data_IF_999044927846
#
_entry.id   IF_999044927846
#
_cell.length_a   1.000
_cell.length_b   1.000
_cell.length_c   1.000
_cell.angle_alpha   90.00
_cell.angle_beta   90.00
_cell.angle_gamma   90.00
#
_symmetry.space_group_name_H-M   'P 1'
#
loop_
_entity.id
_entity.type
_entity.pdbx_description
1 polymer ?
#
# COMPACT_ATOMS: atom_id res chain seq x y z
N UNK A 1 15.57 -12.10 -3.78
CA UNK A 1 13.93 -12.71 -4.20
C UNK A 1 13.10 -12.01 -3.55
N UNK A 2 12.08 -11.79 -3.74
CA UNK A 2 11.09 -11.09 -3.39
C UNK A 2 9.87 -12.38 -3.20
N UNK A 3 9.43 -13.11 -2.06
CA UNK A 3 8.64 -14.34 -1.59
C UNK A 3 7.10 -13.54 -1.17
N UNK A 4 6.53 -13.97 -1.87
CA UNK A 4 4.97 -13.66 -1.95
C UNK A 4 4.27 -14.44 -0.76
N UNK A 5 4.06 -14.33 0.19
CA UNK A 5 3.42 -15.71 1.02
C UNK A 5 1.64 -15.25 0.66
N UNK A 6 1.47 -16.56 0.22
CA UNK A 6 0.06 -16.72 0.27
C UNK A 6 -0.44 -17.98 0.94
N UNK A 7 -1.42 -18.08 1.29
CA UNK A 7 -2.12 -19.21 1.52
C UNK A 7 -2.14 -20.58 1.56
N UNK A 8 -1.70 -20.59 -0.03
CA UNK A 8 -0.93 -21.49 -0.84
C UNK A 8 0.41 -22.39 -0.95
N UNK A 9 1.31 -21.24 -0.37
CA UNK A 9 2.62 -21.34 0.00
C UNK A 9 3.33 -21.16 1.07
N UNK A 10 2.51 -21.07 2.08
CA UNK A 10 2.45 -20.46 3.50
C UNK A 10 3.64 -21.37 4.23
N UNK A 11 3.41 -23.04 3.76
CA UNK A 11 4.13 -24.08 4.50
C UNK A 11 5.46 -24.38 4.02
N UNK A 12 5.84 -23.38 2.83
CA UNK A 12 7.06 -23.28 1.63
C UNK A 12 7.97 -21.91 2.32
N UNK A 13 7.61 -21.16 2.72
CA UNK A 13 7.86 -19.75 3.21
C UNK A 13 9.19 -19.66 3.69
N UNK A 14 9.75 -20.78 4.66
CA UNK A 14 10.86 -20.60 5.48
C UNK A 14 11.83 -21.84 4.26
N UNK A 15 11.27 -21.90 3.16
CA UNK A 15 12.33 -23.43 2.28
C UNK A 15 12.69 -22.18 1.13
N UNK A 16 11.55 -21.53 0.87
CA UNK A 16 11.89 -20.19 -0.26
C UNK A 16 13.30 -19.14 0.26
N UNK A 17 13.08 -19.07 1.36
CA UNK A 17 13.82 -18.26 1.84
C UNK A 17 15.27 -18.94 2.01
N UNK A 18 15.26 -20.14 2.42
CA UNK A 18 16.25 -20.73 2.64
C UNK A 18 17.20 -21.00 1.30
N UNK A 19 16.06 -21.32 0.19
CA UNK A 19 16.98 -21.21 -1.16
C UNK A 19 17.73 -19.90 -1.76
N UNK A 20 17.26 -18.68 -1.22
CA UNK A 20 18.01 -17.20 -1.44
C UNK A 20 18.62 -17.55 -0.82
N UNK A 21 19.11 -17.79 0.43
CA UNK A 21 20.35 -18.43 1.55
C UNK A 21 21.27 -18.97 0.64
N UNK A 22 21.11 -19.93 0.14
CA UNK A 22 21.83 -21.07 -0.18
C UNK A 22 22.31 -20.26 -1.74
N UNK A 23 21.53 -19.70 -2.16
CA UNK A 23 22.15 -18.42 -3.52
C UNK A 23 23.33 -16.95 -3.12
N UNK A 24 23.26 -17.30 -1.69
CA UNK A 24 23.68 -16.04 -1.33
C UNK A 24 23.07 -14.62 -1.99
N UNK A 25 21.49 -14.73 -2.17
CA UNK A 25 20.94 -13.44 -3.08
C UNK A 25 20.12 -13.11 -1.01
N UNK A 26 20.23 -11.63 -1.39
CA UNK A 26 18.85 -10.95 -0.33
C UNK A 26 17.70 -11.53 -0.72
N UNK A 27 16.79 -11.91 0.45
CA UNK A 27 15.08 -12.15 0.52
C UNK A 27 15.00 -11.39 1.28
N UNK A 28 13.05 -11.04 0.42
CA UNK A 28 12.23 -10.15 1.04
C UNK A 28 11.12 -10.92 1.43
N UNK A 29 10.72 -10.81 2.13
CA UNK A 29 9.14 -12.16 2.77
C UNK A 29 8.37 -10.99 2.53
N UNK A 30 7.15 -11.01 1.75
CA UNK A 30 5.89 -9.98 1.56
C UNK A 30 4.49 -10.66 2.13
N UNK A 31 4.29 -10.64 3.27
CA UNK A 31 3.07 -11.50 3.70
C UNK A 31 1.70 -10.58 3.79
N UNK A 32 1.97 -8.78 4.84
CA UNK A 32 0.76 -8.15 4.25
C UNK A 32 0.29 -7.83 2.79
N UNK A 33 -0.87 -8.51 2.13
CA UNK A 33 -1.58 -7.85 0.87
C UNK A 33 -1.73 -6.69 1.37
N UNK A 34 -1.55 -5.71 -0.17
CA UNK A 34 -3.06 -4.28 -0.54
C UNK A 34 -3.87 -4.93 -0.90
N UNK A 35 -5.10 -4.01 -1.04
CA UNK A 35 -5.75 -4.44 -2.37
C UNK A 35 -5.47 -3.89 -3.63
N UNK A 36 -5.86 -4.42 -4.63
CA UNK A 36 -4.93 -3.84 -6.41
C UNK A 36 -5.22 -2.32 -6.09
N UNK A 37 -4.39 -1.94 -7.14
CA UNK A 37 -4.25 -0.41 -7.51
C UNK A 37 -5.64 0.11 -8.11
N UNK A 38 -7.04 -0.82 -8.53
CA UNK A 38 -7.98 -0.05 -8.58
C UNK A 38 -8.65 -0.62 -7.62
N UNK A 39 -8.60 -1.15 -6.55
CA UNK A 39 -9.36 -1.01 -5.15
C UNK A 39 -10.19 -2.74 -4.83
N UNK A 40 -9.42 -3.49 -5.65
CA UNK A 40 -10.18 -5.10 -5.89
C UNK A 40 -9.71 -5.64 -5.08
N UNK A 41 -10.45 -6.62 -3.85
CA UNK A 41 -10.23 -7.19 -2.77
C UNK A 41 -9.72 -8.31 -3.38
N UNK A 42 -9.63 -9.27 -3.96
CA UNK A 42 -8.87 -10.42 -4.38
C UNK A 42 -7.41 -10.63 -3.96
N UNK A 43 -6.47 -9.97 -3.59
CA UNK A 43 -5.74 -10.18 -2.75
C UNK A 43 -5.50 -10.22 -2.22
N UNK A 44 -6.43 -9.64 -0.64
CA UNK A 44 -6.70 -9.97 0.47
C UNK A 44 -6.99 -11.52 0.66
N UNK A 45 -8.04 -12.23 0.20
CA UNK A 45 -8.32 -13.61 -0.16
C UNK A 45 -7.15 -14.54 -0.05
N UNK A 46 -6.23 -14.06 -1.01
CA UNK A 46 -5.05 -14.93 -0.77
C UNK A 46 -3.88 -15.02 0.13
N UNK A 47 -3.77 -14.03 0.90
CA UNK A 47 -3.03 -14.01 1.68
C UNK A 47 -3.26 -15.03 3.12
N UNK A 48 -1.96 -15.15 3.30
CA UNK A 48 -2.32 -16.12 4.48
C UNK A 48 -2.21 -15.49 6.27
N UNK A 49 -3.78 -16.06 6.50
CA UNK A 49 -3.78 -15.09 8.15
C UNK A 49 -2.58 -15.67 8.98
N UNK A 50 -2.15 -16.37 8.93
CA UNK A 50 -0.82 -16.90 9.88
C UNK A 50 0.28 -16.24 10.10
N UNK A 51 0.61 -15.55 8.94
CA UNK A 51 1.75 -14.60 8.19
C UNK A 51 1.33 -12.98 8.55
N UNK A 52 0.33 -12.70 8.88
CA UNK A 52 -0.07 -11.26 8.82
C UNK A 52 0.70 -10.54 10.37
N UNK A 53 1.22 -9.92 9.70
CA UNK A 53 1.80 -9.05 10.86
C UNK A 53 0.87 -7.81 11.22
N UNK A 54 1.22 -7.06 12.47
CA UNK A 54 0.72 -5.80 12.33
C UNK A 54 1.51 -4.74 11.71
N UNK A 55 0.97 -4.40 11.10
CA UNK A 55 1.57 -2.60 10.26
C UNK A 55 2.17 -2.23 11.78
N UNK A 56 3.29 -1.35 11.72
CA UNK A 56 3.69 -0.39 12.14
C UNK A 56 2.86 1.12 11.55
N UNK A 57 2.69 1.91 12.82
CA UNK A 57 2.25 3.55 12.63
C UNK A 57 3.12 3.50 11.07
N UNK A 58 2.38 4.67 10.34
CA UNK A 58 2.90 4.92 9.02
C UNK A 58 3.45 6.44 9.28
N UNK A 59 4.82 6.81 8.85
CA UNK A 59 5.95 7.63 9.41
C UNK A 59 5.85 8.61 8.30
N UNK A 60 5.06 8.50 7.25
CA UNK A 60 5.52 9.69 6.07
C UNK A 60 5.64 8.72 5.26
N UNK A 61 5.59 8.83 3.86
CA UNK A 61 6.59 8.81 2.52
C UNK A 61 6.68 10.14 1.68
N UNK A 62 7.60 9.64 1.03
CA UNK A 62 8.23 10.70 -0.29
C UNK A 62 7.72 10.74 -1.36
N UNK A 63 6.87 9.72 -1.67
CA UNK A 63 5.56 10.00 -2.84
C UNK A 63 5.34 11.12 -3.57
N UNK A 64 5.72 11.63 -4.66
CA UNK A 64 5.45 12.88 -5.16
C UNK A 64 6.23 14.18 -5.04
N UNK A 65 7.20 13.95 -4.15
CA UNK A 65 8.39 14.81 -3.48
C UNK A 65 9.78 14.18 -4.07
N UNK A 66 10.11 12.83 -4.07
CA UNK A 66 10.95 12.52 -4.22
C UNK A 66 11.25 11.32 -5.11
N UNK A 67 10.49 11.00 -5.44
CA UNK A 67 10.14 9.61 -6.21
C UNK A 67 8.69 9.83 -6.60
N UNK A 68 8.63 9.44 -7.92
CA UNK A 68 6.88 9.14 -8.42
C UNK A 68 6.79 7.65 -9.03
N UNK A 69 5.65 7.34 -9.81
CA UNK A 69 5.76 5.95 -10.47
C UNK A 69 5.19 6.19 -12.16
N UNK A 70 5.64 6.00 -12.54
CA UNK A 70 4.59 6.58 -14.47
C UNK A 70 4.17 5.41 -14.83
N UNK A 71 3.20 4.95 -16.05
CA UNK A 71 3.13 3.67 -16.33
C UNK A 71 4.25 3.73 -17.68
N UNK A 72 3.24 3.02 -18.35
CA UNK A 72 3.89 2.77 -19.85
C UNK A 72 3.46 3.54 -21.04
N UNK A 73 2.48 4.23 -20.61
CA UNK A 73 1.60 4.84 -21.25
C UNK A 73 2.11 6.52 -20.76
N UNK A 74 3.18 6.66 -19.90
CA UNK A 74 3.81 7.92 -19.84
C UNK A 74 3.33 8.66 -18.69
N UNK A 75 1.99 7.88 -17.83
CA UNK A 75 1.00 8.58 -17.15
C UNK A 75 1.59 8.40 -15.57
N UNK A 76 1.74 9.38 -15.00
CA UNK A 76 3.05 9.95 -13.84
C UNK A 76 1.90 10.51 -12.30
N UNK A 77 1.96 9.01 -11.41
CA UNK A 77 0.88 9.50 -10.22
C UNK A 77 2.16 9.66 -9.15
N UNK A 78 1.82 10.42 -8.08
CA UNK A 78 2.63 10.34 -7.06
C UNK A 78 3.51 9.18 -6.23
N UNK A 79 2.71 7.76 -6.13
CA UNK A 79 3.01 6.64 -6.39
C UNK A 79 2.38 5.41 -6.77
N UNK A 80 2.15 4.11 -6.86
CA UNK A 80 2.19 2.84 -6.99
C UNK A 80 0.42 3.23 -7.05
N UNK A 81 -0.03 3.67 -5.60
CA UNK A 81 -1.14 3.30 -5.09
C UNK A 81 -2.05 4.68 -4.91
N UNK A 82 -1.47 5.81 -5.05
CA UNK A 82 -2.29 7.26 -5.14
C UNK A 82 -2.37 7.26 -6.99
N UNK A 83 -3.01 7.08 -7.45
CA UNK A 83 -3.27 7.16 -8.56
C UNK A 83 -4.42 8.01 -8.90
N UNK A 84 -5.17 8.70 -8.48
CA UNK A 84 -6.42 9.59 -8.85
C UNK A 84 -5.90 10.67 -9.71
N UNK A 85 -5.08 11.29 -9.60
CA UNK A 85 -4.55 12.77 -10.20
C UNK A 85 -3.34 12.08 -11.12
N UNK A 86 -3.43 11.99 -12.48
CA UNK A 86 -2.23 11.74 -13.52
C UNK A 86 -1.65 12.70 -14.03
N UNK A 87 -0.58 13.07 -14.25
CA UNK A 87 0.54 13.97 -15.27
C UNK A 87 0.28 13.33 -16.24
N UNK A 88 0.15 13.91 -17.72
CA UNK A 88 0.38 13.29 -19.21
C UNK A 88 1.58 13.62 -19.48
N UNK A 89 3.07 12.83 -19.22
CA UNK A 89 4.21 13.38 -20.05
C UNK A 89 4.18 13.92 -21.28
N UNK A 90 3.09 13.08 -22.27
CA UNK A 90 3.02 12.78 -23.90
C UNK A 90 2.64 14.33 -24.53
N UNK A 91 1.73 14.71 -23.17
CA UNK A 91 1.10 15.76 -23.42
C UNK A 91 1.78 17.37 -22.87
N UNK A 92 2.25 16.92 -21.91
CA UNK A 92 2.24 17.91 -20.83
C UNK A 92 3.83 18.32 -20.82
N UNK A 93 4.84 17.13 -20.98
CA UNK A 93 6.49 17.34 -20.89
C UNK A 93 6.71 16.74 -19.55
N UNK A 94 7.55 17.07 -19.17
CA UNK A 94 8.71 17.05 -17.88
C UNK A 94 8.26 17.83 -16.53
N UNK A 95 7.79 19.26 -17.34
CA UNK A 95 7.50 20.67 -16.76
C UNK A 95 5.93 20.12 -15.89
N UNK A 96 5.28 19.27 -16.11
CA UNK A 96 4.15 18.50 -15.43
C UNK A 96 4.41 18.35 -14.34
N UNK A 97 5.64 17.68 -13.99
CA UNK A 97 6.17 16.63 -13.12
C UNK A 97 5.88 18.35 -11.72
N UNK A 98 6.30 19.04 -11.85
CA UNK A 98 6.28 20.00 -10.90
C UNK A 98 5.15 20.33 -10.01
N UNK A 99 4.27 19.85 -10.33
CA UNK A 99 2.71 19.44 -9.81
C UNK A 99 2.92 18.49 -8.87
N UNK A 100 3.72 17.51 -8.86
CA UNK A 100 3.49 16.12 -8.16
C UNK A 100 3.68 16.49 -6.56
N UNK A 101 4.16 17.23 -6.30
CA UNK A 101 4.89 17.57 -4.66
C UNK A 101 3.05 17.96 -3.89
N UNK A 102 2.37 18.98 -4.30
CA UNK A 102 0.95 19.77 -4.48
C UNK A 102 -0.34 18.44 -4.54
N UNK A 103 0.00 17.57 -5.30
CA UNK A 103 -0.76 16.88 -5.37
C UNK A 103 -0.53 15.89 -4.67
N UNK A 104 0.72 15.18 -4.44
CA UNK A 104 0.88 14.65 -2.95
C UNK A 104 0.29 14.83 -1.70
N UNK A 105 0.81 16.14 -1.63
CA UNK A 105 0.07 17.08 -0.19
C UNK A 105 -1.17 16.85 0.20
N UNK A 106 -2.06 16.68 -1.39
CA UNK A 106 -3.87 16.68 -1.38
C UNK A 106 -4.16 15.66 -0.66
N UNK A 107 -3.48 14.77 -1.80
CA UNK A 107 -3.98 13.32 -1.45
C UNK A 107 -3.27 12.50 -0.28
N UNK A 108 -2.76 13.41 0.63
CA UNK A 108 -2.76 12.67 1.66
C UNK A 108 -3.64 13.32 3.06
N UNK A 109 -4.67 13.98 2.44
CA UNK A 109 -5.34 14.51 3.35
C UNK A 109 -6.61 13.55 3.49
N UNK A 110 -6.62 13.97 5.22
CA UNK A 110 -7.84 12.81 5.81
C UNK A 110 -9.04 13.23 5.39
N UNK A 111 -10.07 12.48 4.23
CA UNK A 111 -11.46 12.71 3.79
C UNK A 111 -12.60 11.74 4.76
N UNK A 112 -13.57 12.18 4.35
CA UNK A 112 -14.97 11.11 4.94
C UNK A 112 -14.30 10.62 6.14
N UNK A 113 -14.55 8.96 6.67
CA UNK A 113 -14.59 9.34 8.05
C UNK A 113 -13.22 8.61 8.54
N UNK A 114 -12.38 8.98 7.66
CA UNK A 114 -10.88 9.68 8.50
C UNK A 114 -10.86 10.97 9.00
N UNK A 115 -11.37 11.97 8.71
CA UNK A 115 -11.43 13.64 8.97
C UNK A 115 -11.93 13.41 10.50
N UNK A 116 -10.99 14.20 11.26
CA UNK A 116 -11.01 14.22 12.95
C UNK A 116 -10.64 13.68 13.44
N UNK A 117 -10.10 11.86 12.78
CA UNK A 117 -10.05 11.22 13.76
C UNK A 117 -9.02 11.14 14.46
N UNK A 118 -9.41 10.92 15.78
CA UNK A 118 -8.22 11.10 17.02
C UNK A 118 -6.87 10.17 16.82
N UNK A 119 -6.88 9.20 16.39
CA UNK A 119 -5.79 8.26 16.05
C UNK A 119 -4.94 8.05 14.95
N UNK A 120 -5.40 9.88 14.46
CA UNK A 120 -4.71 10.14 12.67
C UNK A 120 -3.36 10.49 13.00
N UNK A 121 -2.78 10.57 14.28
CA UNK A 121 -1.28 10.44 14.31
C UNK A 121 -0.41 8.99 14.20
N UNK A 122 -1.61 7.75 14.62
CA UNK A 122 -0.61 6.66 14.98
C UNK A 122 -0.95 5.87 13.54
N UNK A 123 -1.97 6.45 12.90
CA UNK A 123 -2.45 5.97 11.59
C UNK A 123 -1.41 4.53 11.16
N UNK A 124 -2.11 3.23 10.77
CA UNK A 124 -1.07 2.48 9.60
C UNK A 124 -0.83 2.83 8.32
N UNK A 125 -1.63 3.19 7.93
CA UNK A 125 -1.79 3.52 6.30
C UNK A 125 -1.89 4.55 6.05
N UNK A 126 -1.21 5.12 4.40
CA UNK A 126 -1.50 6.37 4.21
C UNK A 126 -2.84 6.09 3.72
N UNK A 127 -3.19 7.91 3.63
CA UNK A 127 -4.40 8.06 3.16
C UNK A 127 -4.62 7.56 1.45
N UNK A 128 -4.30 7.17 0.29
CA UNK A 128 -4.54 6.80 -0.84
C UNK A 128 -4.64 5.20 -0.54
N UNK A 129 -3.88 4.28 0.20
CA UNK A 129 -4.11 3.20 0.81
C UNK A 129 -4.96 2.53 1.07
N UNK A 130 -5.65 3.15 2.47
CA UNK A 130 -6.68 3.61 3.12
C UNK A 130 -8.43 3.71 2.32
N UNK A 131 -8.62 4.41 0.98
CA UNK A 131 -9.30 4.41 0.17
C UNK A 131 -9.42 3.04 -0.14
N UNK A 132 -7.81 3.11 -0.75
CA UNK A 132 -8.14 1.45 -2.11
C UNK A 132 -8.92 0.24 -0.84
N UNK A 133 -8.58 0.22 0.39
CA UNK A 133 -9.20 -0.42 1.83
C UNK A 133 -10.74 -0.56 1.33
N UNK A 134 -10.93 0.53 1.81
CA UNK A 134 -12.61 1.49 2.10
C UNK A 134 -13.09 0.77 0.47
N UNK A 135 -12.68 0.95 -0.41
CA UNK A 135 -13.77 0.45 -2.04
C UNK A 135 -13.30 -0.97 -2.16
N UNK A 136 -12.51 -1.44 -1.91
CA UNK A 136 -12.19 -3.21 -1.55
C UNK A 136 -13.42 -3.61 -0.57
N UNK A 137 -13.78 -2.71 0.07
CA UNK A 137 -14.80 -3.20 1.67
C UNK A 137 -13.97 -4.06 2.63
N UNK A 138 -12.76 -4.22 2.80
CA UNK A 138 -11.37 -5.08 3.40
C UNK A 138 -12.40 -4.91 4.72
N UNK A 139 -12.29 -6.09 5.73
CA UNK A 139 -12.24 -5.73 6.70
C UNK A 139 -11.51 -4.65 7.68
N UNK A 140 -12.06 -3.98 8.48
CA UNK A 140 -11.60 -2.68 9.22
C UNK A 140 -10.33 -2.91 9.82
N UNK A 141 -10.13 -3.98 10.70
CA UNK A 141 -8.84 -3.91 11.15
C UNK A 141 -7.59 -4.34 10.48
N UNK A 142 -8.31 -4.57 8.55
CA UNK A 142 -7.00 -4.80 7.78
C UNK A 142 -6.42 -3.39 8.02
N UNK A 143 -6.86 -2.41 8.37
CA UNK A 143 -6.17 -1.05 8.25
C UNK A 143 -6.35 0.21 8.69
N UNK A 144 -7.72 -0.47 9.25
CA UNK A 144 -7.77 0.81 10.60
C UNK A 144 -7.60 0.16 11.57
N UNK A 145 -7.09 1.29 12.79
CA UNK A 145 -7.03 0.66 14.48
C UNK A 145 -8.78 0.40 14.91
N UNK A 146 -9.76 1.18 14.55
CA UNK A 146 -10.92 0.63 14.79
C UNK A 146 -11.54 -0.39 15.00
N UNK A 147 -11.16 -1.43 14.04
CA UNK A 147 -11.93 -2.59 13.72
C UNK A 147 -10.66 -3.36 15.12
N UNK A 148 -9.84 -3.05 15.38
CA UNK A 148 -8.67 -4.03 16.31
C UNK A 148 -9.81 -4.24 17.87
N UNK A 149 -10.53 -3.35 17.93
CA UNK A 149 -11.70 -3.63 19.29
C UNK A 149 -12.63 -4.46 18.73
N UNK A 150 -13.46 -4.96 17.82
CA UNK A 150 -13.99 -6.14 17.04
C UNK A 150 -13.71 -7.35 17.10
N UNK A 151 -12.35 -7.20 16.99
CA UNK A 151 -11.88 -9.18 16.93
C UNK A 151 -11.46 -8.83 18.39
N UNK A 152 -11.35 -8.42 19.43
CA UNK A 152 -11.05 -8.34 20.74
C UNK A 152 -11.79 -9.03 22.12
N UNK A 153 -13.45 -8.99 21.25
CA UNK A 153 -14.45 -9.79 22.14
C UNK A 153 -14.90 -10.82 21.54
#
# INVERSE_FOLDING_TARGET
INVVVTESNASEADEMAALADAWNVENHAYTNMTPTIYGGGEPLLAQSAAHLRQRKPFAGCNAGHTFFHADPHAKVSICKVGRDDQIDLMAEGIDGLTRLGTIADRLMLRTGGCEGCALSGTCRVCRPLAKHYQEAKAPLHSYCQHGDKENAS
#
